data_IF_020549325848
#
_entry.id   IF_020549325848
#
_cell.length_a   1.000
_cell.length_b   1.000
_cell.length_c   1.000
_cell.angle_alpha   90.00
_cell.angle_beta   90.00
_cell.angle_gamma   90.00
#
_symmetry.space_group_name_H-M   'P 1'
#
loop_
_entity.id
_entity.type
_entity.pdbx_description
1 polymer ?
#
# COMPACT_ATOMS: atom_id res chain seq x y z
N UNK A 1 -4.70 -31.55 -24.26
CA UNK A 1 -4.86 -30.04 -24.12
C UNK A 1 -4.82 -30.20 -22.61
N UNK A 2 -3.49 -29.13 -21.81
CA UNK A 2 -3.52 -29.24 -20.29
C UNK A 2 -5.03 -28.43 -19.72
N UNK A 3 -5.62 -29.62 -19.09
CA UNK A 3 -6.49 -28.95 -18.40
C UNK A 3 -6.72 -27.42 -18.22
N UNK A 4 -7.66 -26.45 -18.35
CA UNK A 4 -7.16 -24.78 -17.58
C UNK A 4 -7.63 -24.90 -16.39
N UNK A 5 -6.11 -24.04 -15.15
CA UNK A 5 -6.71 -24.46 -14.37
C UNK A 5 -8.03 -23.80 -13.80
N UNK A 6 -8.75 -23.68 -12.63
CA UNK A 6 -9.66 -22.96 -12.48
C UNK A 6 -9.41 -22.27 -11.05
N UNK A 7 -9.58 -20.75 -10.84
CA UNK A 7 -9.34 -20.19 -9.59
C UNK A 7 -10.92 -19.47 -9.60
N UNK A 8 -10.92 -19.92 -8.01
CA UNK A 8 -11.91 -18.46 -7.63
C UNK A 8 -11.35 -17.58 -6.66
N UNK A 9 -11.80 -16.57 -7.39
CA UNK A 9 -11.33 -15.03 -6.73
C UNK A 9 -12.58 -14.68 -5.52
N UNK A 10 -12.03 -14.92 -4.58
CA UNK A 10 -12.77 -13.76 -3.45
C UNK A 10 -13.11 -12.12 -3.47
N UNK A 11 -14.44 -11.87 -4.03
CA UNK A 11 -14.50 -10.40 -4.18
C UNK A 11 -15.42 -9.40 -3.40
N UNK A 12 -15.88 -10.16 -2.10
CA UNK A 12 -16.86 -9.40 -1.28
C UNK A 12 -16.17 -8.13 -0.48
N UNK A 13 -14.73 -8.09 -0.59
CA UNK A 13 -13.85 -7.21 0.21
C UNK A 13 -14.03 -5.95 -0.95
N UNK A 14 -14.51 -5.80 -2.15
CA UNK A 14 -14.47 -4.85 -3.23
C UNK A 14 -15.84 -3.68 -2.20
N UNK A 15 -16.63 -4.03 -1.34
CA UNK A 15 -17.76 -3.57 -1.00
C UNK A 15 -17.23 -3.18 0.27
N UNK A 16 -16.38 -3.01 0.99
CA UNK A 16 -15.90 -3.04 2.72
C UNK A 16 -14.46 -2.28 2.50
N UNK A 17 -13.72 -2.53 1.66
CA UNK A 17 -12.10 -2.14 1.67
C UNK A 17 -11.87 -0.82 1.38
N UNK A 18 -10.95 -0.01 1.92
CA UNK A 18 -10.95 1.13 1.48
C UNK A 18 -9.81 1.95 1.07
N UNK A 19 -8.78 0.92 1.12
CA UNK A 19 -7.19 1.44 1.38
C UNK A 19 -6.52 0.36 0.00
N UNK A 20 -5.08 0.72 0.20
CA UNK A 20 -4.35 -0.43 -1.27
C UNK A 20 -5.07 -1.45 -1.12
N UNK A 21 -5.50 -2.33 -0.21
CA UNK A 21 -6.29 -3.57 -0.02
C UNK A 21 -7.08 -3.50 -1.38
N UNK A 22 -8.04 -2.68 -1.16
CA UNK A 22 -9.27 -2.16 -2.21
C UNK A 22 -8.49 -2.47 -3.69
N UNK A 23 -7.82 -1.50 -3.82
CA UNK A 23 -7.09 -0.93 -4.96
C UNK A 23 -6.44 -1.89 -5.51
N UNK A 24 -5.88 -3.07 -4.65
CA UNK A 24 -5.82 -4.24 -5.21
C UNK A 24 -5.98 -5.37 -5.63
N UNK A 25 -7.10 -5.74 -4.66
CA UNK A 25 -8.55 -6.33 -5.10
C UNK A 25 -8.97 -5.85 -6.68
N UNK A 26 -9.31 -4.55 -6.71
CA UNK A 26 -10.32 -3.71 -7.91
C UNK A 26 -9.37 -4.19 -9.10
N UNK A 27 -8.01 -4.24 -8.89
CA UNK A 27 -6.73 -4.18 -10.01
C UNK A 27 -6.65 -5.50 -10.74
N UNK A 28 -7.08 -6.35 -9.36
CA UNK A 28 -6.27 -7.70 -9.97
C UNK A 28 -7.72 -8.57 -10.53
N UNK A 29 -9.01 -8.24 -9.90
CA UNK A 29 -10.04 -8.31 -10.25
C UNK A 29 -10.67 -7.92 -12.20
N UNK A 30 -9.76 -6.72 -12.12
CA UNK A 30 -10.22 -6.36 -13.86
C UNK A 30 -9.18 -6.95 -14.83
N UNK A 31 -7.54 -7.45 -14.15
CA UNK A 31 -7.05 -8.39 -14.84
C UNK A 31 -7.67 -9.96 -15.09
N UNK A 32 -8.34 -10.56 -14.03
CA UNK A 32 -8.43 -11.63 -14.46
C UNK A 32 -10.09 -11.51 -14.85
N UNK A 33 -10.65 -10.70 -14.74
CA UNK A 33 -11.94 -10.62 -15.71
C UNK A 33 -11.30 -10.61 -17.22
N UNK A 34 -10.18 -9.92 -18.06
CA UNK A 34 -10.04 -10.29 -19.03
C UNK A 34 -9.75 -11.35 -19.59
N UNK A 35 -10.12 -12.06 -20.81
CA UNK A 35 -9.61 -13.78 -21.41
C UNK A 35 -8.35 -13.56 -21.88
N UNK A 36 -7.29 -12.78 -20.88
CA UNK A 36 -6.00 -13.15 -21.19
C UNK A 36 -5.61 -13.58 -21.24
N UNK A 37 -5.78 -14.76 -20.23
CA UNK A 37 -4.91 -15.52 -19.54
C UNK A 37 -5.12 -17.21 -19.92
N UNK A 38 -4.14 -18.06 -19.35
CA UNK A 38 -4.68 -19.19 -19.76
C UNK A 38 -4.99 -20.12 -18.40
N UNK A 39 -6.24 -19.54 -17.97
CA UNK A 39 -7.02 -19.74 -16.33
C UNK A 39 -8.35 -19.47 -16.87
N UNK A 40 -9.17 -19.86 -15.70
CA UNK A 40 -10.60 -19.93 -15.91
C UNK A 40 -11.23 -19.20 -14.55
N UNK A 41 -11.54 -18.08 -14.45
CA UNK A 41 -11.54 -17.12 -13.40
C UNK A 41 -13.27 -17.44 -13.02
N UNK A 42 -13.43 -17.27 -11.68
CA UNK A 42 -14.53 -17.47 -11.13
C UNK A 42 -14.64 -16.76 -9.93
N UNK A 43 -15.56 -15.54 -9.89
CA UNK A 43 -15.51 -14.53 -8.90
C UNK A 43 -16.74 -14.95 -7.82
N UNK A 44 -16.11 -14.97 -6.19
CA UNK A 44 -17.29 -15.33 -5.48
C UNK A 44 -17.57 -13.62 -4.38
N UNK A 45 -18.75 -13.89 -4.94
CA UNK A 45 -19.20 -12.11 -3.99
C UNK A 45 -20.15 -12.73 -3.00
N UNK A 46 -21.06 -12.42 -1.98
CA UNK A 46 -22.31 -12.42 -1.38
C UNK A 46 -23.45 -11.50 -1.66
N UNK A 47 -24.58 -12.02 -1.61
CA UNK A 47 -25.77 -11.65 -2.17
C UNK A 47 -26.35 -10.57 -1.02
N UNK A 48 -25.62 -10.73 0.07
CA UNK A 48 -26.45 -9.72 0.93
C UNK A 48 -25.46 -8.35 1.28
N UNK A 49 -25.90 -7.54 1.20
CA UNK A 49 -25.22 -6.06 1.71
C UNK A 49 -24.86 -6.25 2.91
N UNK A 50 -23.24 -5.43 3.33
CA UNK A 50 -22.38 -5.53 3.67
C UNK A 50 -22.70 -4.47 4.79
N UNK A 51 -22.43 -4.96 6.13
CA UNK A 51 -22.74 -3.67 7.01
C UNK A 51 -21.47 -2.80 7.45
N UNK A 52 -21.31 -1.10 7.36
CA UNK A 52 -20.48 -0.86 7.13
C UNK A 52 -20.38 0.64 8.11
N UNK A 53 -21.83 0.77 9.08
CA UNK A 53 -22.07 1.74 9.95
C UNK A 53 -21.68 0.99 11.11
N UNK A 54 -22.20 2.52 12.27
CA UNK A 54 -21.44 2.38 13.35
C UNK A 54 -21.56 1.53 14.80
N UNK A 55 -23.27 1.21 14.32
CA UNK A 55 -23.96 0.29 15.12
C UNK A 55 -22.53 -0.58 16.09
N UNK A 56 -22.62 -0.66 17.25
CA UNK A 56 -21.62 -2.13 17.56
C UNK A 56 -22.26 -3.18 17.50
N UNK A 57 -23.62 -3.38 17.33
CA UNK A 57 -24.05 -5.03 17.64
C UNK A 57 -24.52 -5.79 16.21
N UNK A 58 -24.25 -4.44 15.44
CA UNK A 58 -24.38 -4.75 13.38
C UNK A 58 -23.21 -5.02 12.88
N UNK A 59 -22.06 -4.46 13.96
CA UNK A 59 -20.75 -4.43 13.08
C UNK A 59 -20.65 -5.96 13.83
N UNK A 60 -20.85 -6.72 15.41
CA UNK A 60 -20.70 -7.75 15.56
C UNK A 60 -21.39 -8.99 14.75
N UNK A 61 -22.45 -9.05 14.06
CA UNK A 61 -23.39 -9.36 13.53
C UNK A 61 -22.76 -9.53 11.66
N UNK A 62 -21.72 -8.86 11.40
CA UNK A 62 -21.12 -8.93 10.51
C UNK A 62 -19.93 -9.56 10.28
N UNK A 63 -19.01 -9.34 11.30
CA UNK A 63 -17.76 -10.15 12.02
C UNK A 63 -18.54 -11.71 11.46
N UNK A 64 -19.45 -11.77 12.42
CA UNK A 64 -19.79 -13.39 12.27
C UNK A 64 -20.30 -13.49 10.88
N UNK A 65 -20.79 -12.93 10.13
CA UNK A 65 -21.33 -13.20 8.75
C UNK A 65 -19.81 -13.24 7.96
N UNK A 66 -18.81 -12.43 8.58
CA UNK A 66 -17.38 -12.63 7.25
C UNK A 66 -16.76 -13.95 8.01
N UNK A 67 -16.97 -14.54 9.19
CA UNK A 67 -16.34 -15.69 9.38
C UNK A 67 -17.16 -16.88 8.81
N UNK A 68 -18.56 -16.97 8.88
CA UNK A 68 -19.50 -17.75 8.03
C UNK A 68 -19.14 -18.00 6.40
N UNK A 69 -18.91 -16.36 5.63
CA UNK A 69 -18.47 -16.27 4.14
C UNK A 69 -17.18 -17.42 4.16
N UNK A 70 -16.09 -17.07 5.12
CA UNK A 70 -15.10 -17.51 4.60
C UNK A 70 -15.06 -18.94 5.10
N UNK A 71 -15.04 -19.46 6.16
CA UNK A 71 -14.97 -20.88 6.50
C UNK A 71 -16.08 -21.89 6.08
N UNK A 72 -17.42 -21.11 5.53
CA UNK A 72 -18.26 -22.11 5.29
C UNK A 72 -19.09 -22.23 3.83
N UNK A 73 -19.48 -20.62 3.27
CA UNK A 73 -19.86 -20.72 2.14
C UNK A 73 -19.07 -20.68 1.54
N UNK A 74 -17.40 -19.94 1.31
CA UNK A 74 -16.91 -19.75 0.32
C UNK A 74 -16.06 -21.06 -0.45
N UNK A 75 -15.75 -22.50 0.71
CA UNK A 75 -15.20 -23.30 0.42
C UNK A 75 -16.47 -23.97 -0.39
N UNK A 76 -17.76 -23.96 0.18
CA UNK A 76 -18.76 -25.03 -0.62
C UNK A 76 -18.58 -24.05 -1.80
N UNK A 77 -18.77 -23.14 -2.40
CA UNK A 77 -18.75 -22.35 -3.71
C UNK A 77 -17.69 -22.44 -4.55
N UNK A 78 -16.29 -23.21 -3.65
CA UNK A 78 -15.45 -23.16 -4.37
C UNK A 78 -14.99 -24.95 -5.04
N UNK A 79 -15.95 -25.38 -4.13
CA UNK A 79 -16.23 -27.00 -4.66
C UNK A 79 -17.08 -27.26 -5.26
N UNK A 80 -18.21 -26.73 -5.34
CA UNK A 80 -19.72 -26.68 -6.53
C UNK A 80 -18.63 -26.18 -7.92
N UNK A 81 -18.22 -25.37 -7.71
CA UNK A 81 -17.31 -24.86 -8.91
C UNK A 81 -16.34 -25.35 -9.37
N UNK A 82 -15.92 -26.43 -8.66
CA UNK A 82 -14.58 -27.31 -9.09
C UNK A 82 -13.05 -26.26 -9.41
N UNK A 83 -13.26 -24.94 -8.37
CA UNK A 83 -11.95 -24.37 -8.72
C UNK A 83 -10.27 -25.38 -8.33
N UNK A 84 -9.74 -25.06 -8.68
CA UNK A 84 -8.26 -26.00 -8.56
C UNK A 84 -7.18 -24.76 -7.07
N UNK A 85 -7.57 -23.71 -7.30
CA UNK A 85 -7.33 -22.44 -6.75
C UNK A 85 -8.14 -21.81 -6.02
N UNK A 86 -8.30 -21.27 -4.71
CA UNK A 86 -8.90 -20.67 -4.45
C UNK A 86 -8.32 -18.99 -3.32
N UNK A 87 -8.34 -18.36 -4.11
CA UNK A 87 -7.68 -17.08 -3.98
C UNK A 87 -8.44 -16.00 -3.01
N UNK A 88 -7.89 -15.13 -2.46
CA UNK A 88 -8.37 -14.56 -1.34
C UNK A 88 -7.74 -13.59 -1.30
N UNK A 89 -7.70 -12.55 -1.11
CA UNK A 89 -6.70 -11.05 -1.18
C UNK A 89 -6.54 -10.60 -0.10
N UNK A 90 -7.08 -10.98 0.79
CA UNK A 90 -6.93 -10.74 2.70
C UNK A 90 -6.16 -12.09 3.39
N UNK A 91 -6.06 -11.56 4.43
CA UNK A 91 -5.51 -12.31 5.87
C UNK A 91 -6.14 -13.92 5.45
N UNK A 92 -7.44 -14.09 5.36
CA UNK A 92 -8.15 -15.29 5.97
C UNK A 92 -8.64 -15.87 4.71
N UNK A 93 -8.41 -17.16 5.11
CA UNK A 93 -8.61 -18.69 4.11
C UNK A 93 -9.51 -19.42 4.19
N UNK A 94 -10.34 -20.32 4.16
CA UNK A 94 -10.51 -21.02 4.95
C UNK A 94 -9.71 -22.28 5.44
N UNK A 95 -10.19 -22.52 6.67
CA UNK A 95 -9.20 -23.42 7.10
C UNK A 95 -9.00 -24.91 6.57
N UNK A 96 -11.02 -25.62 6.24
CA UNK A 96 -10.77 -26.50 5.69
C UNK A 96 -10.90 -26.20 3.84
N UNK A 97 -10.11 -27.28 3.24
CA UNK A 97 -9.86 -26.81 1.94
C UNK A 97 -9.74 -28.61 1.35
N UNK A 98 -10.84 -28.82 1.06
CA UNK A 98 -11.40 -30.03 0.54
C UNK A 98 -11.50 -30.14 -0.94
N UNK A 99 -10.25 -30.67 -1.95
CA UNK A 99 -10.42 -30.76 -3.33
C UNK A 99 -10.04 -29.50 -3.99
N UNK A 100 -9.24 -28.20 -3.12
CA UNK A 100 -8.51 -27.48 -3.38
C UNK A 100 -7.52 -26.50 -2.58
N UNK A 101 -6.92 -26.20 -3.50
CA UNK A 101 -5.93 -24.64 -2.76
C UNK A 101 -6.04 -23.62 -2.13
N UNK A 102 -6.00 -23.30 -0.96
CA UNK A 102 -6.49 -21.82 -1.08
C UNK A 102 -4.90 -21.12 -0.57
N UNK A 103 -5.04 -20.00 -1.30
CA UNK A 103 -4.16 -18.83 -0.88
C UNK A 103 -4.60 -17.83 -0.86
N UNK A 104 -3.58 -17.25 0.60
CA UNK A 104 -4.29 -15.77 0.78
C UNK A 104 -2.81 -14.96 0.56
N UNK A 105 -3.02 -13.75 0.35
CA UNK A 105 -2.38 -12.54 0.70
C UNK A 105 -1.90 -11.82 1.93
N UNK A 106 -0.96 -11.89 2.12
CA UNK A 106 -0.13 -11.01 3.42
C UNK A 106 0.07 -9.61 2.97
N UNK A 107 -0.13 -8.65 3.27
CA UNK A 107 0.24 -7.48 3.12
C UNK A 107 1.04 -6.77 3.91
N UNK A 108 1.20 -7.33 4.78
CA UNK A 108 2.28 -6.66 6.33
C UNK A 108 2.43 -7.43 7.22
N UNK A 109 3.64 -6.88 8.56
CA UNK A 109 3.06 -8.09 9.32
C UNK A 109 2.59 -6.55 10.64
N UNK A 110 1.96 -6.06 10.21
CA UNK A 110 1.84 -4.88 11.48
C UNK A 110 0.75 -5.11 12.58
N UNK A 111 -0.24 -5.98 12.19
CA UNK A 111 -0.85 -7.06 13.31
C UNK A 111 -0.15 -7.30 14.58
N UNK A 112 0.97 -7.73 13.90
CA UNK A 112 2.16 -8.42 15.01
C UNK A 112 2.68 -7.48 15.31
N UNK A 113 3.71 -6.41 14.87
CA UNK A 113 4.74 -5.08 15.32
C UNK A 113 3.63 -3.73 15.95
N UNK A 114 2.45 -3.85 15.66
CA UNK A 114 1.18 -3.12 16.45
C UNK A 114 0.22 -3.43 17.21
N UNK A 115 0.65 -4.43 18.25
CA UNK A 115 -0.32 -5.16 17.93
C UNK A 115 -1.58 -4.56 19.58
N UNK A 116 -0.82 -3.26 20.59
CA UNK A 116 -1.79 -3.03 20.70
C UNK A 116 -2.80 -1.78 20.58
N UNK A 117 -2.09 -1.73 19.15
CA UNK A 117 -3.50 -0.52 18.68
C UNK A 117 -5.13 -1.73 17.90
N UNK A 118 -4.86 -3.34 18.41
CA UNK A 118 -5.75 -3.85 17.85
C UNK A 118 -6.66 -4.26 19.04
N UNK A 119 -8.06 -4.85 18.96
CA UNK A 119 -8.72 -5.77 19.92
C UNK A 119 -8.20 -6.86 19.76
N UNK A 120 -7.92 -6.97 21.35
CA UNK A 120 -7.09 -8.36 22.04
C UNK A 120 -8.22 -9.81 21.45
N UNK A 121 -9.27 -9.32 21.09
CA UNK A 121 -10.30 -10.75 20.39
C UNK A 121 -9.92 -11.19 19.48
N UNK A 122 -10.11 -9.69 18.46
CA UNK A 122 -9.66 -10.04 17.08
C UNK A 122 -8.63 -10.17 16.55
N UNK A 123 -7.16 -10.01 17.37
CA UNK A 123 -6.01 -10.29 17.35
C UNK A 123 -5.90 -12.35 17.40
N UNK A 124 -6.52 -12.49 18.37
CA UNK A 124 -6.75 -13.72 19.33
C UNK A 124 -7.44 -14.80 17.48
N UNK A 125 -8.49 -14.09 17.31
CA UNK A 125 -9.43 -14.82 16.37
C UNK A 125 -8.38 -14.90 14.51
N UNK A 126 -7.65 -13.63 14.39
CA UNK A 126 -6.75 -13.57 13.42
C UNK A 126 -6.03 -14.72 13.52
N UNK A 127 -5.00 -14.92 14.59
CA UNK A 127 -4.07 -15.67 14.84
C UNK A 127 -4.62 -17.44 14.60
N UNK A 128 -6.14 -17.59 14.82
CA UNK A 128 -6.52 -18.31 14.67
C UNK A 128 -6.66 -19.25 13.14
N UNK A 129 -7.84 -17.94 12.89
CA UNK A 129 -8.29 -18.46 10.94
C UNK A 129 -7.46 -18.01 10.46
N UNK A 130 -6.62 -17.09 11.03
CA UNK A 130 -5.79 -16.11 9.49
C UNK A 130 -4.39 -16.79 9.47
N UNK A 131 -3.58 -17.04 10.51
CA UNK A 131 -2.21 -17.54 10.78
C UNK A 131 -1.93 -19.30 10.35
N UNK A 132 -2.93 -19.46 11.38
CA UNK A 132 -3.16 -21.03 11.23
C UNK A 132 -3.55 -21.82 10.22
N UNK A 133 -4.72 -20.65 9.72
CA UNK A 133 -5.20 -21.44 8.16
C UNK A 133 -4.11 -21.53 6.92
N UNK A 134 -3.25 -20.06 7.10
CA UNK A 134 -2.29 -19.47 6.24
C UNK A 134 -1.19 -20.80 6.43
N UNK A 135 -0.80 -21.13 8.14
CA UNK A 135 0.07 -22.27 7.93
C UNK A 135 0.25 -23.45 7.18
N UNK A 136 -1.27 -23.76 6.62
CA UNK A 136 -1.43 -24.95 5.90
C UNK A 136 -2.07 -24.52 4.55
N UNK A 137 -1.92 -23.41 4.19
CA UNK A 137 -1.62 -23.11 2.66
C UNK A 137 -0.20 -23.43 1.84
N UNK A 138 -0.28 -23.76 0.81
CA UNK A 138 0.99 -24.32 0.01
C UNK A 138 1.90 -22.96 -0.30
N UNK A 139 1.33 -21.56 -0.43
CA UNK A 139 1.98 -20.77 -0.99
C UNK A 139 0.99 -19.75 -0.19
N UNK A 140 1.66 -18.29 0.17
CA UNK A 140 0.64 -17.62 0.75
C UNK A 140 1.92 -16.38 -0.06
N UNK A 141 0.94 -15.20 -0.61
CA UNK A 141 1.38 -14.23 -1.80
C UNK A 141 1.54 -12.81 -0.52
N UNK A 142 2.85 -12.06 -0.68
CA UNK A 142 2.95 -10.93 -0.37
C UNK A 142 3.30 -10.28 -1.32
N UNK A 143 3.43 -8.54 -0.83
CA UNK A 143 3.59 -7.72 -1.65
C UNK A 143 5.59 -7.00 -1.70
N UNK A 144 6.27 -7.53 -0.98
CA UNK A 144 7.69 -7.10 -0.56
C UNK A 144 8.70 -8.22 -0.04
N UNK A 145 9.78 -8.14 -0.61
CA UNK A 145 10.72 -9.29 0.41
C UNK A 145 10.93 -9.17 1.83
N UNK A 146 10.98 -7.44 1.99
CA UNK A 146 10.51 -7.02 3.27
C UNK A 146 9.84 -7.57 3.93
N UNK A 147 8.38 -7.33 3.80
CA UNK A 147 7.50 -8.26 4.07
C UNK A 147 7.12 -9.37 4.40
N UNK A 148 7.80 -10.02 3.53
CA UNK A 148 8.20 -11.31 3.83
C UNK A 148 8.65 -12.32 4.38
N UNK A 149 9.88 -11.01 4.77
CA UNK A 149 10.74 -11.20 5.96
C UNK A 149 9.94 -11.37 7.27
N UNK A 150 8.79 -10.08 7.54
CA UNK A 150 8.70 -9.56 8.70
C UNK A 150 7.28 -10.80 9.05
N UNK A 151 6.81 -11.04 8.02
CA UNK A 151 5.45 -12.20 8.22
C UNK A 151 6.38 -13.56 8.41
N UNK A 152 7.33 -13.87 7.83
CA UNK A 152 8.06 -15.07 8.57
C UNK A 152 8.67 -14.86 10.08
N UNK A 153 9.31 -13.90 10.58
CA UNK A 153 9.81 -14.18 11.70
C UNK A 153 8.56 -13.73 12.45
N UNK A 154 7.41 -12.83 12.26
CA UNK A 154 6.20 -12.18 13.42
C UNK A 154 5.18 -13.94 13.40
N UNK A 155 5.19 -14.35 12.16
CA UNK A 155 4.15 -15.49 12.49
C UNK A 155 4.50 -17.10 12.57
N UNK A 156 5.82 -16.97 12.86
CA UNK A 156 7.07 -18.63 12.20
C UNK A 156 6.47 -19.38 10.90
N UNK A 157 6.07 -18.88 9.67
CA UNK A 157 5.66 -19.12 8.52
C UNK A 157 6.92 -19.41 7.67
N UNK A 158 7.53 -20.59 7.51
CA UNK A 158 8.30 -20.83 6.35
C UNK A 158 8.58 -19.92 5.14
N UNK A 159 9.45 -18.98 5.37
CA UNK A 159 9.95 -18.06 4.32
C UNK A 159 9.96 -18.77 3.14
N UNK A 160 9.89 -20.02 2.57
CA UNK A 160 9.95 -20.50 1.28
C UNK A 160 8.16 -20.85 0.86
N UNK A 161 7.36 -20.35 1.84
CA UNK A 161 5.79 -20.90 1.66
C UNK A 161 5.64 -19.66 1.20
N UNK A 162 5.98 -17.94 1.74
CA UNK A 162 5.89 -16.88 1.29
C UNK A 162 6.87 -16.57 -0.25
N UNK A 163 5.48 -15.76 -1.46
CA UNK A 163 6.38 -15.22 -2.18
C UNK A 163 5.78 -13.81 -2.58
N UNK A 164 6.98 -13.17 -2.89
CA UNK A 164 6.77 -12.05 -2.91
C UNK A 164 6.10 -11.37 -4.50
N UNK A 165 5.25 -10.79 -4.90
CA UNK A 165 4.77 -10.25 -5.90
C UNK A 165 4.52 -8.46 -5.71
N UNK A 166 4.80 -7.35 -6.30
CA UNK A 166 5.26 -6.62 -6.34
C UNK A 166 3.59 -5.80 -6.49
N UNK A 167 3.06 -4.68 -5.89
CA UNK A 167 1.99 -4.30 -6.35
C UNK A 167 2.71 -3.11 -7.52
N UNK A 168 1.77 -2.64 -8.35
CA UNK A 168 1.86 -0.94 -9.45
C UNK A 168 0.95 -0.18 -8.65
N UNK A 169 1.34 0.89 -9.43
CA UNK A 169 0.44 2.19 -9.27
C UNK A 169 -1.20 2.19 -9.65
N UNK A 170 -2.01 3.21 -8.78
CA UNK A 170 -3.42 2.93 -9.43
C UNK A 170 -3.47 3.79 -10.69
N UNK A 171 -4.19 3.27 -11.87
CA UNK A 171 -4.53 3.83 -12.87
C UNK A 171 -4.34 5.13 -12.80
N UNK A 172 -5.41 5.75 -11.63
CA UNK A 172 -6.17 7.07 -11.92
C UNK A 172 -4.89 8.13 -11.41
N UNK A 173 -4.02 7.66 -10.17
CA UNK A 173 -3.24 7.92 -9.57
C UNK A 173 -1.23 8.49 -10.58
N UNK A 174 -1.60 8.01 -11.85
CA UNK A 174 -0.74 8.67 -12.88
C UNK A 174 -1.45 9.14 -14.09
N UNK A 175 -3.06 9.90 -14.19
CA UNK A 175 -3.32 10.59 -14.84
C UNK A 175 -2.75 11.66 -14.88
N UNK A 176 -2.86 12.22 -16.02
CA UNK A 176 -2.23 13.96 -16.63
C UNK A 176 -3.27 14.40 -15.89
N UNK A 177 -3.33 16.03 -14.64
CA UNK A 177 -4.70 16.83 -14.56
C UNK A 177 -4.76 17.42 -16.10
N UNK A 178 -5.88 17.95 -16.05
CA UNK A 178 -6.71 18.54 -17.52
C UNK A 178 -6.17 19.46 -17.84
N UNK A 179 -6.06 19.68 -19.09
CA UNK A 179 -5.68 21.25 -19.55
C UNK A 179 -5.70 22.15 -19.24
N UNK A 180 -5.06 23.04 -18.28
CA UNK A 180 -6.14 24.52 -17.42
C UNK A 180 -6.72 24.85 -16.14
N UNK A 181 -6.49 23.34 -15.99
CA UNK A 181 -6.80 22.99 -14.44
C UNK A 181 -5.69 23.89 -13.40
N UNK A 182 -6.82 24.08 -12.39
CA UNK A 182 -6.15 25.10 -11.03
C UNK A 182 -6.68 24.85 -10.26
N UNK A 183 -5.47 24.40 -9.21
CA UNK A 183 -5.82 23.16 -7.86
C UNK A 183 -6.85 24.18 -6.82
N UNK A 184 -7.74 23.59 -6.35
CA UNK A 184 -8.37 24.02 -5.79
C UNK A 184 -7.58 24.69 -4.35
N UNK A 185 -6.55 24.40 -4.12
CA UNK A 185 -5.66 24.79 -2.88
C UNK A 185 -4.48 25.81 -3.17
N UNK A 186 -4.70 26.77 -2.83
CA UNK A 186 -3.34 27.87 -3.15
C UNK A 186 -2.15 27.88 -2.22
N UNK A 187 -1.13 27.46 -3.60
CA UNK A 187 0.14 27.05 -3.57
C UNK A 187 0.63 28.29 -2.61
N UNK A 188 1.45 27.98 -1.63
CA UNK A 188 2.47 29.45 -1.18
C UNK A 188 3.90 30.08 -2.24
N UNK A 189 4.15 29.26 -2.48
CA UNK A 189 5.05 28.88 -3.07
C UNK A 189 5.31 28.25 -4.76
N UNK A 190 5.51 28.46 -5.90
CA UNK A 190 6.42 27.77 -7.03
C UNK A 190 6.70 26.45 -6.82
N UNK A 191 8.10 26.59 -5.71
CA UNK A 191 8.98 25.46 -5.58
C UNK A 191 8.18 24.95 -4.18
N UNK A 192 7.89 23.39 -4.52
CA UNK A 192 7.67 22.78 -3.25
C UNK A 192 8.12 21.18 -2.81
N UNK A 193 7.91 20.50 -2.17
CA UNK A 193 8.35 19.28 -1.64
C UNK A 193 7.09 19.10 -1.36
N UNK A 194 6.59 17.21 -1.93
CA UNK A 194 5.06 17.05 -1.68
C UNK A 194 5.54 15.52 -1.14
N UNK A 195 4.34 15.36 -0.05
CA UNK A 195 4.32 14.15 0.66
C UNK A 195 2.81 13.98 0.49
N UNK A 196 2.38 12.49 0.07
CA UNK A 196 1.03 11.93 -0.37
C UNK A 196 1.13 10.78 0.85
N UNK A 197 0.03 10.90 1.39
CA UNK A 197 -0.62 9.90 2.63
C UNK A 197 -1.26 10.43 3.94
N UNK A 198 -1.85 9.36 4.86
CA UNK A 198 -2.48 9.73 6.11
C UNK A 198 -1.50 10.23 6.81
N UNK A 199 -1.96 11.31 7.51
CA UNK A 199 -1.17 11.52 8.82
C UNK A 199 -1.10 11.10 9.76
N UNK A 200 -0.15 9.54 10.10
CA UNK A 200 -0.35 8.87 10.70
C UNK A 200 1.42 8.92 11.54
N UNK A 201 1.31 8.77 12.51
CA UNK A 201 2.48 8.72 13.16
C UNK A 201 3.91 8.02 12.40
N UNK A 202 3.60 6.50 12.22
CA UNK A 202 4.29 6.03 11.21
C UNK A 202 4.94 6.53 9.89
N UNK A 203 4.20 7.79 9.47
CA UNK A 203 4.68 8.64 8.01
C UNK A 203 5.65 9.13 8.76
N UNK A 204 5.83 9.82 9.91
CA UNK A 204 7.14 10.62 10.55
C UNK A 204 6.92 11.76 9.53
N UNK A 205 5.76 12.25 9.82
CA UNK A 205 5.86 13.87 9.47
C UNK A 205 6.33 15.03 10.09
N UNK A 206 6.51 14.39 11.25
CA UNK A 206 6.68 15.91 12.16
C UNK A 206 8.09 15.97 11.89
N UNK A 207 8.83 15.16 12.44
CA UNK A 207 10.58 14.98 11.59
C UNK A 207 10.75 15.38 9.87
N UNK A 208 9.81 15.33 9.28
CA UNK A 208 9.61 16.28 7.87
C UNK A 208 9.91 17.13 7.82
N UNK A 209 9.28 17.92 8.95
CA UNK A 209 8.38 19.41 8.73
C UNK A 209 9.80 20.19 9.74
N UNK A 210 10.28 19.19 10.77
CA UNK A 210 11.33 19.89 11.33
C UNK A 210 12.95 19.80 10.01
N UNK A 211 12.99 18.83 9.39
CA UNK A 211 14.32 18.95 8.59
C UNK A 211 13.94 20.00 7.41
N UNK A 212 12.36 19.96 6.78
CA UNK A 212 12.32 21.26 6.00
C UNK A 212 12.81 22.90 7.55
N UNK A 213 12.26 22.62 8.08
CA UNK A 213 12.75 24.04 8.52
C UNK A 213 14.42 24.39 8.36
N UNK A 214 14.89 23.18 8.98
CA UNK A 214 16.55 23.42 8.90
C UNK A 214 16.08 23.93 7.32
N UNK A 215 16.03 22.77 6.34
CA UNK A 215 16.35 23.63 4.50
C UNK A 215 15.92 24.59 4.63
N UNK A 216 15.05 25.62 4.79
CA UNK A 216 15.06 27.09 4.66
C UNK A 216 15.54 27.96 5.44
N UNK A 217 16.42 27.47 6.58
CA UNK A 217 17.28 27.87 7.58
C UNK A 217 18.97 27.75 6.69
N UNK A 218 18.79 27.20 5.75
CA UNK A 218 20.40 26.92 5.08
C UNK A 218 19.99 27.60 3.66
N UNK A 219 19.38 28.43 3.68
CA UNK A 219 19.10 29.23 2.27
C UNK A 219 18.08 29.21 1.01
N UNK A 220 17.13 28.00 1.37
CA UNK A 220 16.39 27.51 0.35
C UNK A 220 14.82 28.16 1.08
N UNK A 221 14.71 29.13 1.17
CA UNK A 221 13.31 30.21 1.96
C UNK A 221 11.80 30.14 1.00
N UNK A 222 12.54 29.98 -0.62
CA UNK A 222 11.33 30.07 -1.28
C UNK A 222 11.16 28.20 -1.73
N UNK A 223 11.04 27.46 -0.71
CA UNK A 223 9.95 26.36 -0.22
C UNK A 223 9.35 26.03 0.26
N UNK A 224 8.16 25.45 0.27
CA UNK A 224 7.28 24.71 0.41
C UNK A 224 6.88 23.51 0.78
N UNK A 225 6.32 23.28 1.72
CA UNK A 225 5.99 21.93 2.48
C UNK A 225 4.52 21.63 2.07
N UNK A 226 3.94 20.78 1.41
CA UNK A 226 2.97 20.02 0.84
C UNK A 226 2.58 18.76 1.50
N UNK A 227 1.52 18.49 2.44
CA UNK A 227 1.35 17.43 3.04
C UNK A 227 -0.12 16.73 3.13
N UNK A 228 0.00 15.98 1.92
CA UNK A 228 -1.30 15.51 1.22
C UNK A 228 -2.34 14.32 2.07
N UNK A 229 -2.81 14.67 2.56
CA UNK A 229 -3.99 13.55 3.29
C UNK A 229 -4.86 14.14 5.07
N UNK A 230 -5.84 12.62 5.04
CA UNK A 230 -6.60 12.99 6.52
C UNK A 230 -5.97 12.91 7.53
N UNK A 231 -6.22 13.00 8.12
CA UNK A 231 -6.10 12.63 9.96
C UNK A 231 -5.75 10.78 9.81
N UNK A 232 -5.71 10.25 10.57
CA UNK A 232 -6.25 9.01 10.33
C UNK A 232 -7.73 8.86 11.23
N UNK A 233 -8.29 7.87 10.45
CA UNK A 233 -9.77 7.56 11.84
C UNK A 233 -8.93 6.89 12.90
N UNK A 234 -8.09 6.15 13.20
CA UNK A 234 -7.67 5.78 14.70
C UNK A 234 -6.89 6.76 15.23
N UNK A 235 -7.27 7.55 16.12
CA UNK A 235 -6.91 7.94 17.13
C UNK A 235 -5.84 7.97 17.74
N UNK A 236 -4.81 6.95 17.86
CA UNK A 236 -4.01 6.35 18.44
C UNK A 236 -2.89 6.08 17.40
N UNK A 237 -3.12 6.24 16.02
CA UNK A 237 -2.40 6.28 14.91
C UNK A 237 -2.27 7.06 14.54
N UNK A 238 -3.37 9.01 14.68
CA UNK A 238 -3.36 9.87 14.36
C UNK A 238 -1.96 10.75 14.80
N UNK A 239 -1.36 11.37 14.02
CA UNK A 239 -0.54 12.20 14.23
C UNK A 239 -0.60 13.81 13.48
N UNK A 240 -1.69 14.51 13.49
CA UNK A 240 -2.72 15.69 12.95
C UNK A 240 -2.43 16.59 14.00
N UNK A 241 -2.43 16.65 15.17
CA UNK A 241 -1.87 17.38 16.38
C UNK A 241 -1.01 17.38 16.44
N UNK A 242 -0.09 16.55 16.66
CA UNK A 242 1.45 16.85 16.42
C UNK A 242 2.33 17.56 15.51
N UNK A 243 1.69 17.55 14.22
CA UNK A 243 1.62 17.86 12.89
C UNK A 243 1.79 19.39 12.69
N UNK A 244 0.84 19.49 13.63
CA UNK A 244 0.34 21.45 13.63
C UNK A 244 0.89 22.17 14.51
N UNK A 245 0.88 21.33 16.02
CA UNK A 245 2.33 21.93 17.16
C UNK A 245 3.44 22.29 16.03
N UNK A 246 4.01 21.43 16.05
CA UNK A 246 5.43 21.21 15.33
C UNK A 246 5.46 22.45 14.02
N UNK A 247 3.99 23.14 13.23
CA UNK A 247 4.43 23.88 12.04
C UNK A 247 4.11 25.24 13.16
N UNK A 248 3.51 25.43 13.92
CA UNK A 248 3.04 26.51 15.13
C UNK A 248 4.27 26.74 15.67
N UNK A 249 5.07 25.71 16.31
CA UNK A 249 6.16 26.13 17.09
C UNK A 249 7.35 26.69 16.08
N UNK A 250 7.39 26.19 15.11
CA UNK A 250 8.47 26.42 14.11
C UNK A 250 7.94 27.93 13.66
N UNK A 251 6.75 28.32 13.56
CA UNK A 251 6.41 29.77 12.38
C UNK A 251 6.07 29.41 10.98
N UNK A 252 5.79 27.78 10.56
CA UNK A 252 6.01 27.56 9.45
C UNK A 252 4.33 28.17 8.71
N UNK A 253 3.15 28.27 9.23
CA UNK A 253 1.78 28.10 8.63
C UNK A 253 1.61 28.63 7.27
N UNK A 254 2.75 29.81 6.90
CA UNK A 254 2.68 29.89 5.71
C UNK A 254 3.24 29.27 4.83
N UNK A 255 3.97 28.54 5.20
CA UNK A 255 5.11 27.49 3.78
C UNK A 255 4.82 26.13 3.73
N UNK A 256 4.18 25.54 5.49
CA UNK A 256 3.39 23.84 4.98
C UNK A 256 1.88 24.00 5.05
N UNK A 257 1.97 23.56 3.65
CA UNK A 257 0.52 23.23 3.42
C UNK A 257 -0.16 21.69 3.81
N UNK A 258 -1.09 21.71 4.77
CA UNK A 258 -1.66 20.71 5.01
C UNK A 258 -3.59 20.56 4.07
N UNK A 259 -3.88 20.29 3.23
CA UNK A 259 -4.84 20.56 2.22
C UNK A 259 -6.24 19.32 2.38
N UNK A 260 -5.80 18.56 3.53
CA UNK A 260 -6.68 17.43 3.51
C UNK A 260 -6.47 16.86 2.47
N UNK A 261 -7.90 16.11 2.49
CA UNK A 261 -7.79 15.54 1.12
C UNK A 261 -8.08 16.02 -0.58
N UNK A 262 -7.30 15.57 -1.08
CA UNK A 262 -7.04 16.03 -2.44
C UNK A 262 -7.93 15.18 -3.65
N UNK A 263 -8.85 16.18 -4.61
CA UNK A 263 -9.04 15.24 -5.48
C UNK A 263 -8.27 14.87 -6.17
N UNK A 264 -8.68 13.76 -7.59
CA UNK A 264 -8.10 12.89 -8.56
C UNK A 264 -6.71 13.93 -9.19
N UNK A 265 -7.44 15.23 -9.42
CA UNK A 265 -7.12 16.50 -10.08
C UNK A 265 -5.85 17.30 -9.60
N UNK A 266 -6.57 17.41 -8.61
CA UNK A 266 -5.26 18.02 -7.45
C UNK A 266 -3.99 17.30 -7.10
N UNK A 267 -4.21 15.89 -6.99
CA UNK A 267 -3.46 14.81 -6.71
C UNK A 267 -2.26 14.96 -7.79
N UNK A 268 -2.70 14.90 -8.89
CA UNK A 268 -2.06 14.58 -10.35
C UNK A 268 -1.03 16.46 -10.47
N UNK A 269 -2.05 17.32 -9.95
CA UNK A 269 -1.50 18.94 -10.14
C UNK A 269 -0.09 18.55 -9.39
N UNK A 270 -0.55 18.43 -8.11
CA UNK A 270 0.98 18.38 -7.08
C UNK A 270 2.43 17.46 -7.21
N UNK A 271 1.90 16.61 -8.07
CA UNK A 271 2.78 15.25 -8.85
C UNK A 271 3.53 15.80 -9.65
N UNK A 272 2.47 16.94 -10.84
CA UNK A 272 3.46 17.16 -11.65
C UNK A 272 4.15 17.91 -11.44
N UNK A 273 3.83 18.93 -10.05
CA UNK A 273 4.70 20.45 -10.26
C UNK A 273 5.16 20.19 -9.14
N UNK A 274 5.71 19.10 -8.16
CA UNK A 274 6.59 19.29 -7.03
C UNK A 274 7.74 18.89 -7.54
N UNK A 275 9.04 19.38 -6.74
CA UNK A 275 10.15 19.75 -6.81
C UNK A 275 10.87 18.23 -6.33
N UNK A 276 10.25 17.82 -5.46
CA UNK A 276 10.71 16.69 -4.86
C UNK A 276 9.37 15.71 -4.00
N UNK A 277 9.61 14.54 -4.20
CA UNK A 277 8.98 13.66 -3.55
C UNK A 277 9.30 13.09 -2.16
N UNK A 278 8.89 13.52 -0.95
CA UNK A 278 9.34 13.21 0.49
C UNK A 278 8.76 11.99 0.85
N UNK A 279 9.47 10.78 1.80
CA UNK A 279 8.58 10.07 1.81
C UNK A 279 9.43 9.37 3.09
N UNK A 280 9.28 9.45 4.04
CA UNK A 280 9.91 9.81 5.29
C UNK A 280 9.20 8.33 6.27
N UNK A 281 8.97 7.58 5.85
CA UNK A 281 7.99 6.81 6.77
C UNK A 281 8.54 5.75 7.50
N UNK A 282 8.64 5.29 8.55
CA UNK A 282 9.22 4.41 9.65
C UNK A 282 8.40 3.15 9.09
N UNK A 283 7.28 2.98 8.69
CA UNK A 283 7.04 1.64 8.31
C UNK A 283 6.01 1.48 7.15
N UNK A 284 6.15 0.82 6.11
CA UNK A 284 5.63 0.46 5.40
C UNK A 284 5.54 -0.81 4.49
N UNK A 285 4.44 -1.76 4.06
CA UNK A 285 4.50 -2.57 3.48
C UNK A 285 4.93 -2.17 1.83
N UNK A 286 4.89 -1.36 1.18
CA UNK A 286 5.32 -1.45 0.14
C UNK A 286 5.59 0.03 -0.50
N UNK A 287 4.72 1.38 -0.31
CA UNK A 287 5.52 2.35 -1.00
C UNK A 287 4.99 2.82 -2.04
N UNK A 288 3.25 2.64 -2.28
CA UNK A 288 2.75 2.77 -3.95
C UNK A 288 2.99 4.17 -4.42
N UNK A 289 2.76 5.30 -3.41
CA UNK A 289 3.40 6.84 -4.24
C UNK A 289 4.37 7.10 -4.31
N UNK A 290 5.89 6.32 -4.55
CA UNK A 290 7.26 6.16 -4.71
C UNK A 290 6.92 5.91 -6.25
N UNK A 291 6.53 5.03 -6.69
CA UNK A 291 5.86 4.84 -8.23
C UNK A 291 4.94 5.53 -8.61
N UNK A 292 4.00 6.11 -8.02
CA UNK A 292 3.35 7.48 -8.86
C UNK A 292 3.92 8.78 -9.14
N UNK A 293 5.08 9.29 -7.89
CA UNK A 293 5.96 10.07 -8.09
C UNK A 293 6.98 10.32 -9.41
N UNK A 294 7.46 8.93 -9.81
CA UNK A 294 8.38 7.96 -10.75
C UNK A 294 7.27 8.07 -12.17
N UNK A 295 5.69 7.89 -12.37
CA UNK A 295 5.68 8.05 -13.28
C UNK A 295 5.10 9.70 -13.57
N UNK A 296 5.12 11.11 -12.55
CA UNK A 296 4.87 12.51 -12.91
C UNK A 296 6.94 12.68 -12.99
N UNK A 297 7.55 12.09 -13.01
CA UNK A 297 9.31 12.24 -13.37
C UNK A 297 9.21 13.05 -12.21
N UNK A 298 8.96 12.87 -10.73
CA UNK A 298 9.62 13.41 -9.85
C UNK A 298 10.23 12.87 -9.17
N UNK A 299 11.82 13.41 -8.99
CA UNK A 299 12.73 13.36 -8.22
C UNK A 299 12.40 12.40 -6.37
N UNK A 300 13.11 11.54 -6.24
CA UNK A 300 12.24 10.78 -5.02
C UNK A 300 13.35 10.60 -3.52
N UNK A 301 12.79 11.19 -2.47
CA UNK A 301 13.77 10.77 -1.28
C UNK A 301 12.80 9.91 0.01
N UNK A 302 13.46 9.02 0.05
CA UNK A 302 12.70 8.16 0.93
C UNK A 302 13.56 7.36 2.43
N UNK A 303 13.04 6.92 3.46
CA UNK A 303 13.57 6.23 4.39
C UNK A 303 14.30 5.11 3.90
N UNK A 304 15.80 5.16 4.67
CA UNK A 304 16.64 3.55 4.28
C UNK A 304 16.05 2.60 4.62
N UNK A 305 14.80 2.55 5.71
CA UNK A 305 14.37 1.29 6.40
C UNK A 305 13.36 0.86 5.58
N UNK A 306 12.85 -0.29 6.02
CA UNK A 306 11.29 -0.83 5.35
C UNK A 306 11.56 -1.32 3.80
N UNK A 307 10.26 -1.32 3.32
CA UNK A 307 10.48 -1.94 1.88
C UNK A 307 10.88 -0.27 1.08
N UNK A 308 10.95 0.44 1.68
CA UNK A 308 11.13 1.75 0.34
C UNK A 308 12.25 1.83 -0.42
N UNK A 309 13.41 1.00 0.18
CA UNK A 309 14.53 1.28 -0.88
C UNK A 309 14.33 -0.03 -1.80
N UNK A 310 13.79 -1.26 -1.30
CA UNK A 310 13.36 -1.94 -2.34
C UNK A 310 12.55 -2.05 -3.29
N UNK A 311 11.85 -1.10 -3.42
CA UNK A 311 10.60 -0.81 -4.37
C UNK A 311 11.40 0.75 -5.25
N UNK A 312 12.30 1.59 -4.61
CA UNK A 312 13.08 2.91 -4.84
C UNK A 312 14.01 2.23 -5.58
N UNK A 313 15.05 1.13 -5.33
CA UNK A 313 16.03 0.68 -5.66
C UNK A 313 17.09 1.84 -6.30
N UNK A 314 17.44 1.75 -7.20
CA UNK A 314 18.82 3.13 -7.55
C UNK A 314 17.98 4.46 -8.27
N UNK A 315 16.49 4.41 -7.94
CA UNK A 315 15.91 5.57 -8.40
C UNK A 315 15.64 6.31 -7.37
N UNK A 316 15.92 5.92 -5.88
CA UNK A 316 15.67 7.00 -4.92
C UNK A 316 16.79 7.33 -4.01
N UNK A 317 16.97 8.20 -3.58
CA UNK A 317 17.81 9.12 -2.38
C UNK A 317 17.37 8.56 -0.74
N UNK A 318 18.01 7.29 -0.38
CA UNK A 318 17.54 6.93 1.07
C UNK A 318 17.94 8.26 1.85
N UNK A 319 17.75 7.95 3.38
CA UNK A 319 18.47 8.91 4.62
C UNK A 319 17.93 7.87 5.51
N UNK A 320 18.68 8.46 6.87
CA UNK A 320 17.81 8.03 8.00
C UNK A 320 16.95 8.63 8.72
N UNK A 321 15.47 7.58 8.50
CA UNK A 321 14.03 8.73 9.17
C UNK A 321 14.20 9.02 10.08
N UNK A 322 15.36 8.62 11.19
CA UNK A 322 15.17 9.42 12.60
C UNK A 322 15.97 10.33 12.41
N UNK A 323 17.10 10.82 11.44
CA UNK A 323 18.30 12.03 11.12
C UNK A 323 17.45 13.40 11.15
N UNK A 324 17.39 14.64 11.49
CA UNK A 324 16.54 15.57 10.94
C UNK A 324 17.47 16.36 9.60
N UNK A 325 18.95 16.43 10.47
CA UNK A 325 19.82 16.87 9.09
C UNK A 325 20.23 16.08 8.43
N UNK A 326 19.92 14.59 8.45
CA UNK A 326 19.83 13.49 6.85
C UNK A 326 18.90 13.85 5.85
N UNK A 327 17.57 14.23 6.60
CA UNK A 327 16.19 14.15 5.81
C UNK A 327 16.74 15.47 4.90
N UNK A 328 17.06 16.67 5.70
CA UNK A 328 17.67 17.89 4.90
C UNK A 328 18.59 18.00 3.86
N UNK A 329 19.70 17.24 4.63
CA UNK A 329 20.37 17.07 3.46
C UNK A 329 20.47 16.32 2.19
N UNK A 330 19.52 15.69 2.37
CA UNK A 330 19.18 14.51 1.08
C UNK A 330 18.09 15.61 0.45
N UNK A 331 17.03 16.73 0.76
CA UNK A 331 16.16 17.75 0.49
C UNK A 331 17.49 18.52 -0.46
N UNK A 332 18.17 19.18 0.07
CA UNK A 332 19.36 20.35 -0.11
C UNK A 332 19.74 19.52 -1.35
N UNK A 333 20.09 18.17 -1.46
CA UNK A 333 21.22 17.65 -2.54
C UNK A 333 20.55 17.84 -3.40
N UNK A 334 19.18 17.29 -3.46
CA UNK A 334 18.05 17.40 -4.77
C UNK A 334 17.63 18.25 -5.01
N UNK A 335 17.79 19.37 -4.11
CA UNK A 335 17.43 20.72 -4.99
C UNK A 335 19.09 21.23 -5.87
N UNK A 336 19.96 21.44 -5.25
CA UNK A 336 21.47 21.36 -5.81
C UNK A 336 21.66 20.73 -6.83
N UNK A 337 21.41 19.51 -6.94
CA UNK A 337 21.91 18.79 -7.77
C UNK A 337 21.39 18.19 -9.16
N UNK A 338 21.11 19.01 -9.97
CA UNK A 338 19.87 19.07 -11.67
C UNK A 338 20.86 17.65 -12.13
N UNK A 339 22.42 17.39 -12.43
CA UNK A 339 22.73 16.07 -12.50
C UNK A 339 21.96 14.60 -11.87
N UNK A 340 22.08 14.89 -10.79
CA UNK A 340 21.79 13.80 -9.66
C UNK A 340 19.95 13.81 -9.86
N UNK A 341 19.64 14.82 -10.39
CA UNK A 341 18.19 15.02 -10.46
C UNK A 341 17.48 13.84 -11.74
N UNK A 342 18.24 14.32 -12.82
CA UNK A 342 18.34 14.13 -13.94
C UNK A 342 18.25 12.06 -14.12
N UNK A 343 19.74 11.90 -13.20
CA UNK A 343 20.06 10.96 -13.04
C UNK A 343 18.53 9.26 -12.69
N UNK A 344 17.82 10.17 -11.31
CA UNK A 344 17.25 9.29 -10.25
C UNK A 344 15.81 9.50 -11.34
N UNK A 345 15.69 10.92 -11.80
CA UNK A 345 14.66 10.39 -12.87
C UNK A 345 14.56 9.41 -13.64
N UNK A 346 15.52 9.41 -14.60
CA UNK A 346 15.72 8.43 -15.88
C UNK A 346 15.37 7.12 -15.10
N UNK A 347 16.56 6.54 -13.44
CA UNK A 347 15.96 5.41 -13.25
C UNK A 347 14.87 5.13 -12.36
N UNK A 348 13.86 5.93 -12.38
CA UNK A 348 12.50 6.05 -11.94
C UNK A 348 11.67 5.77 -12.89
N UNK A 349 12.46 6.08 -14.21
CA UNK A 349 11.12 5.66 -15.34
C UNK A 349 11.95 4.30 -15.83
N UNK A 350 13.12 3.91 -15.55
CA UNK A 350 13.19 2.43 -16.15
C UNK A 350 12.78 1.69 -14.76
N UNK A 351 12.99 1.87 -13.89
CA UNK A 351 12.34 1.22 -12.25
C UNK A 351 10.60 1.33 -12.42
N UNK A 352 9.69 1.74 -13.13
CA UNK A 352 8.88 1.77 -13.39
C UNK A 352 8.03 0.57 -14.27
N UNK A 353 9.03 0.11 -14.86
CA UNK A 353 8.64 -0.76 -16.13
C UNK A 353 8.67 -2.44 -15.41
N UNK A 354 9.63 -2.06 -14.04
CA UNK A 354 9.05 -3.29 -13.14
C UNK A 354 8.01 -3.55 -12.91
N UNK A 355 7.20 -2.97 -12.61
CA UNK A 355 5.61 -2.49 -11.48
C UNK A 355 4.04 -2.49 -12.54
N UNK A 356 3.79 -3.72 -13.21
CA UNK A 356 2.81 -3.38 -13.76
C UNK A 356 1.49 -4.75 -13.52
N UNK A 357 0.24 -3.61 -13.27
CA UNK A 357 -0.68 -4.99 -13.09
C UNK A 357 -0.79 -6.07 -13.90
N UNK A 358 -0.60 -6.28 -15.29
CA UNK A 358 -0.13 -7.29 -16.01
C UNK A 358 0.89 -8.26 -15.89
N UNK A 359 2.07 -7.68 -15.07
CA UNK A 359 3.17 -8.59 -14.26
C UNK A 359 2.78 -9.35 -13.19
N UNK A 360 2.10 -8.40 -12.06
CA UNK A 360 1.52 -8.80 -10.76
C UNK A 360 0.93 -10.32 -11.25
N UNK A 361 -0.19 -9.92 -12.16
CA UNK A 361 -1.57 -11.09 -12.52
C UNK A 361 -0.68 -12.38 -12.95
N UNK A 362 0.59 -12.03 -13.83
CA UNK A 362 1.41 -13.61 -14.53
C UNK A 362 2.10 -14.15 -13.50
N UNK A 363 2.64 -13.45 -12.35
CA UNK A 363 3.26 -13.72 -11.54
C UNK A 363 2.06 -14.80 -10.36
N UNK A 364 1.43 -14.30 -10.31
CA UNK A 364 0.20 -14.81 -10.21
C UNK A 364 -0.26 -15.77 -10.43
N UNK A 365 -0.52 -15.78 -11.44
CA UNK A 365 -0.90 -17.22 -12.75
C UNK A 365 0.15 -18.54 -12.35
N UNK A 366 1.33 -18.09 -12.26
CA UNK A 366 2.41 -18.68 -12.49
C UNK A 366 2.90 -19.16 -10.90
N UNK A 367 2.61 -18.56 -9.63
CA UNK A 367 2.35 -18.84 -8.23
C UNK A 367 1.08 -20.05 -8.07
N UNK A 368 -0.01 -20.05 -8.63
CA UNK A 368 -1.27 -20.83 -8.65
C UNK A 368 -0.49 -22.38 -9.47
N UNK A 369 0.12 -22.23 -10.38
CA UNK A 369 0.43 -23.67 -11.24
C UNK A 369 1.75 -24.03 -10.33
N UNK A 370 2.31 -23.43 -9.64
CA UNK A 370 3.56 -24.10 -8.35
C UNK A 370 2.99 -24.61 -7.15
N UNK A 371 1.50 -23.97 -6.67
CA UNK A 371 0.97 -23.97 -5.45
C UNK A 371 0.05 -25.84 -5.88
N UNK A 372 -0.31 -25.77 -7.00
CA UNK A 372 -1.09 -26.81 -6.96
C UNK A 372 -0.49 -28.05 -7.42
N UNK A 373 0.89 -28.10 -7.78
CA UNK A 373 1.92 -29.04 -7.92
C UNK A 373 2.64 -30.10 -6.54
N UNK A 374 2.41 -28.49 -5.19
CA UNK A 374 3.03 -28.97 -3.89
C UNK A 374 2.46 -29.89 -3.19
N UNK A 375 2.22 -30.34 -2.85
CA UNK A 375 1.56 -31.81 -1.61
C UNK A 375 1.30 -30.91 -0.47
#
# INVERSE_FOLDING_TARGET
>A
MSQKIRVGLDIRDLRIAKTGSKTYLEEIYNQFKSDKYDCEFVFFDTSFPVYTGRYKLLKLIEHIRFIIWKQIILPIKANLNRCDILFCTDYFVPYFTPGFKAIPVFYDAFFFEYSSHYNAIWLKLFKIFGVNAAKKAPLIITITEYARNRISHFTGIDRRKIKAIHLAPKKMAVAEPEPGYTPTFQIPTTNFILHVGTLEKRKNLVRLIEAFNLLRLSGHQDYSLILVGQPSPKIDMDDSVAIHEVIDKLGLRDFVLTPGYASDQDLAYFYKHAEIYAFPSINEGFGVPVLEAFHHQLPVIVSDNTCLPEVGGDAVLCFDPFNIEDISNKMKVLIEDNELRSELIRNGNERLKLFSWEKNAEELIKTFRVAINKN
#
